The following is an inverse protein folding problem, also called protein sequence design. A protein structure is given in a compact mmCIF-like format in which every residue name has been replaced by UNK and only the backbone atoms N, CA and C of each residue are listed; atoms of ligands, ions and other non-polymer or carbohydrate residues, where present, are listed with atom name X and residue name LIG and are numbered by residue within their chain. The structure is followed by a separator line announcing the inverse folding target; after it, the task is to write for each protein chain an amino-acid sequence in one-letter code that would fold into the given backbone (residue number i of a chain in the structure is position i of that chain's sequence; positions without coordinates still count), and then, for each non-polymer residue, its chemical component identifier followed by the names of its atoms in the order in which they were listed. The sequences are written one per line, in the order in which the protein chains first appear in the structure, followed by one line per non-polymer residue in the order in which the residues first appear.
data_IF_624127733155
#
_entry.id   IF_624127733155
#
_cell.length_a   1.000
_cell.length_b   1.000
_cell.length_c   1.000
_cell.angle_alpha   90.00
_cell.angle_beta   90.00
_cell.angle_gamma   90.00
#
_symmetry.space_group_name_H-M   'P 1'
#
loop_
_entity.id
_entity.type
_entity.pdbx_description
1 polymer ?
#
# COMPACT_ATOMS: atom_id res chain seq x y z
N UNK A 1 25.73 -15.69 3.96
CA UNK A 1 25.00 -15.02 5.19
C UNK A 1 24.86 -12.84 4.57
N UNK A 2 25.26 -12.91 3.81
CA UNK A 2 25.46 -11.29 2.81
C UNK A 2 23.81 -11.41 2.83
N UNK A 3 23.06 -12.19 2.53
CA UNK A 3 21.78 -11.65 2.24
C UNK A 3 20.56 -11.84 2.80
N UNK A 4 21.28 -12.41 3.99
CA UNK A 4 20.04 -12.71 5.41
C UNK A 4 20.25 -11.08 6.35
N UNK A 5 21.51 -10.34 6.17
CA UNK A 5 21.37 -8.42 6.68
C UNK A 5 20.35 -7.80 6.29
N UNK A 6 19.93 -7.92 4.67
CA UNK A 6 19.24 -6.99 4.37
C UNK A 6 17.69 -6.97 4.64
N UNK A 7 17.55 -8.47 5.30
CA UNK A 7 15.68 -8.63 5.83
C UNK A 7 15.92 -8.26 7.46
N UNK A 8 16.46 -7.86 8.18
CA UNK A 8 17.11 -7.37 9.67
C UNK A 8 16.02 -6.38 9.85
N UNK A 9 16.61 -5.15 9.05
CA UNK A 9 16.16 -4.01 9.63
C UNK A 9 14.48 -3.61 9.01
N UNK A 10 13.79 -4.67 7.95
CA UNK A 10 12.36 -4.62 7.87
C UNK A 10 11.55 -5.17 8.23
N UNK A 11 12.46 -6.53 8.88
CA UNK A 11 11.61 -7.71 9.53
C UNK A 11 11.03 -6.82 11.30
N UNK A 12 12.25 -6.15 11.96
CA UNK A 12 12.68 -5.10 13.21
C UNK A 12 11.63 -4.72 12.70
N UNK A 13 11.39 -3.66 11.73
CA UNK A 13 10.46 -2.61 11.78
C UNK A 13 8.68 -3.42 11.69
N UNK A 14 9.13 -4.51 10.94
CA UNK A 14 7.43 -4.80 10.68
C UNK A 14 7.00 -5.80 12.07
N UNK A 15 7.82 -6.53 12.80
CA UNK A 15 7.59 -6.99 13.90
C UNK A 15 7.18 -5.73 15.80
N UNK A 16 8.22 -4.06 15.64
CA UNK A 16 7.62 -3.71 16.42
C UNK A 16 6.47 -2.81 15.69
N UNK A 17 6.44 -2.74 14.50
CA UNK A 17 5.26 -1.76 14.29
C UNK A 17 4.09 -2.45 14.06
N UNK A 18 4.27 -3.61 14.02
CA UNK A 18 2.51 -4.55 14.02
C UNK A 18 2.30 -4.74 15.70
N UNK A 19 3.82 -4.79 16.40
CA UNK A 19 3.01 -4.98 17.98
C UNK A 19 2.83 -3.64 18.44
N UNK A 20 3.53 -2.34 18.05
CA UNK A 20 2.62 -0.99 18.84
C UNK A 20 0.96 -0.60 17.78
N UNK A 21 0.74 -1.11 16.57
CA UNK A 21 -0.22 -0.57 15.90
C UNK A 21 -1.34 -1.88 16.52
N UNK A 22 -0.89 -3.60 16.94
CA UNK A 22 -1.93 -3.74 17.38
C UNK A 22 -2.35 -3.19 18.50
N UNK A 23 -1.34 -2.86 19.73
CA UNK A 23 -1.50 -2.32 21.24
C UNK A 23 -2.41 -0.93 20.73
N UNK A 24 -2.34 -0.23 20.02
CA UNK A 24 -2.99 0.60 19.81
C UNK A 24 -4.45 0.52 19.29
N UNK A 25 -4.20 -0.52 18.56
CA UNK A 25 -5.68 -0.78 18.25
C UNK A 25 -6.62 -1.27 19.48
N UNK A 26 -6.15 -2.55 20.26
CA UNK A 26 -6.79 -2.93 21.08
C UNK A 26 -7.13 -1.73 22.31
N UNK A 27 -5.54 -1.00 22.63
CA UNK A 27 -6.30 -0.36 24.11
C UNK A 27 -7.82 0.88 23.40
N UNK A 28 -7.62 1.44 22.21
CA UNK A 28 -8.57 2.24 21.90
C UNK A 28 -9.94 1.44 21.99
N UNK A 29 -9.81 0.38 20.91
CA UNK A 29 -10.83 -0.27 20.96
C UNK A 29 -11.82 -0.98 22.01
N UNK A 30 -10.86 -0.69 23.14
CA UNK A 30 -11.55 -1.01 24.59
C UNK A 30 -12.13 0.09 25.40
N UNK A 31 -11.31 0.79 25.31
CA UNK A 31 -11.67 2.15 25.18
C UNK A 31 -13.14 2.76 25.31
N UNK A 32 -13.43 2.48 23.39
CA UNK A 32 -14.72 2.67 23.00
C UNK A 32 -16.10 1.61 23.48
N UNK A 33 -15.35 0.04 23.57
CA UNK A 33 -16.00 -0.87 24.09
C UNK A 33 -17.03 -0.30 25.72
N UNK A 34 -15.55 -0.03 26.48
CA UNK A 34 -15.90 0.18 27.67
C UNK A 34 -17.06 1.35 27.87
N UNK A 35 -16.60 2.60 27.10
CA UNK A 35 -17.47 3.83 27.63
C UNK A 35 -18.96 3.75 26.49
N UNK A 36 -18.79 2.69 25.46
CA UNK A 36 -20.06 2.68 24.61
C UNK A 36 -20.35 1.14 24.21
N UNK A 37 -20.49 0.20 25.05
CA UNK A 37 -21.00 -0.80 25.10
C UNK A 37 -22.10 -1.23 23.49
N UNK A 38 -22.67 -0.70 23.23
CA UNK A 38 -23.48 -0.63 22.42
C UNK A 38 -22.82 -0.51 20.92
N UNK A 39 -22.30 0.70 20.94
CA UNK A 39 -21.78 0.79 19.44
C UNK A 39 -21.00 -0.30 18.86
N UNK A 40 -21.26 -0.82 17.84
CA UNK A 40 -20.85 -1.62 17.02
C UNK A 40 -20.01 -1.18 15.86
N UNK A 41 -18.81 -0.79 15.57
CA UNK A 41 -17.88 -0.17 14.53
C UNK A 41 -18.17 -1.29 13.43
N UNK A 42 -18.28 -2.61 12.93
CA UNK A 42 -18.53 -2.88 12.00
C UNK A 42 -19.70 -3.69 11.77
N UNK A 43 -20.54 -2.88 11.34
CA UNK A 43 -22.16 -3.92 11.28
C UNK A 43 -22.10 -5.33 11.30
N UNK A 44 -21.50 -5.46 9.80
CA UNK A 44 -21.47 -6.78 9.65
C UNK A 44 -20.91 -8.13 10.28
N UNK A 45 -20.12 -7.67 11.70
CA UNK A 45 -19.69 -8.20 12.43
C UNK A 45 -20.71 -8.24 13.66
N UNK A 46 -21.25 -9.51 14.57
CA UNK A 46 -21.61 -9.13 15.62
C UNK A 46 -21.36 -9.00 16.93
N UNK A 47 -19.71 -8.44 16.54
CA UNK A 47 -19.10 -8.36 17.96
C UNK A 47 -18.87 -6.84 18.80
N UNK A 48 -18.41 -6.90 19.79
CA UNK A 48 -18.01 -5.39 20.17
C UNK A 48 -17.06 -4.98 19.58
N UNK A 49 -16.76 -3.66 19.35
CA UNK A 49 -15.53 -2.67 18.43
C UNK A 49 -14.18 -3.59 19.01
N UNK A 50 -14.27 -3.33 20.33
CA UNK A 50 -12.69 -4.23 20.44
C UNK A 50 -12.39 -5.32 20.05
N UNK A 51 -13.54 -6.23 19.91
CA UNK A 51 -13.19 -7.43 18.99
C UNK A 51 -12.97 -7.42 17.67
N UNK A 52 -13.92 -6.42 16.72
CA UNK A 52 -13.99 -6.61 15.88
C UNK A 52 -12.38 -6.26 15.31
N UNK A 53 -12.02 -4.95 15.55
CA UNK A 53 -10.78 -3.88 15.80
C UNK A 53 -9.68 -4.96 15.72
N UNK A 54 -9.64 -6.10 16.68
CA UNK A 54 -8.55 -6.99 17.11
C UNK A 54 -8.68 -8.12 16.03
N UNK A 55 -9.73 -8.41 15.99
CA UNK A 55 -9.83 -10.09 14.74
C UNK A 55 -9.43 -9.10 13.22
N UNK A 56 -9.77 -7.98 12.71
CA UNK A 56 -9.26 -7.29 11.15
C UNK A 56 -7.59 -6.97 11.78
N UNK A 57 -6.95 -6.74 12.51
CA UNK A 57 -5.58 -6.39 13.02
C UNK A 57 -4.89 -8.16 12.71
N UNK A 58 -5.39 -8.55 13.15
CA UNK A 58 -4.58 -10.41 13.45
C UNK A 58 -4.94 -11.54 12.55
N UNK A 59 -6.03 -10.80 11.52
CA UNK A 59 -6.51 -11.90 10.45
C UNK A 59 -5.59 -11.08 9.01
N UNK A 60 -5.25 -10.13 9.49
CA UNK A 60 -5.30 -9.45 7.70
C UNK A 60 -4.02 -9.67 7.16
N UNK A 61 -2.59 -9.88 7.88
CA UNK A 61 -1.40 -10.33 7.30
C UNK A 61 -1.85 -11.41 6.48
N UNK A 62 -1.89 -12.78 7.45
CA UNK A 62 -2.47 -14.02 6.44
C UNK A 62 -3.46 -13.15 5.28
N UNK A 63 -4.32 -12.95 5.08
CA UNK A 63 -5.35 -12.82 4.00
C UNK A 63 -4.44 -11.92 3.01
N UNK A 64 -3.80 -11.09 3.52
CA UNK A 64 -3.30 -10.56 2.04
C UNK A 64 -1.85 -11.13 1.60
N UNK A 65 -1.24 -11.98 2.36
CA UNK A 65 -0.37 -13.19 2.08
C UNK A 65 -1.00 -14.42 0.84
N UNK A 66 -2.32 -14.90 1.16
CA UNK A 66 -2.53 -15.54 0.47
C UNK A 66 -3.36 -14.79 -0.68
N UNK A 67 -3.92 -13.64 -0.71
CA UNK A 67 -4.37 -13.06 -1.67
C UNK A 67 -3.24 -12.33 -2.79
N UNK A 68 -1.84 -12.46 -2.00
CA UNK A 68 -0.68 -12.06 -2.95
C UNK A 68 -0.38 -13.25 -3.36
N UNK A 69 -0.34 -14.18 -2.96
CA UNK A 69 -0.24 -16.00 -3.97
C UNK A 69 -1.04 -16.19 -4.69
N UNK A 70 -2.25 -15.82 -4.38
CA UNK A 70 -3.71 -16.10 -5.74
C UNK A 70 -3.36 -15.49 -6.71
N UNK A 71 -3.48 -13.91 -6.31
CA UNK A 71 -3.93 -13.01 -7.44
C UNK A 71 -2.41 -12.20 -7.97
N UNK A 72 -1.65 -12.02 -7.57
CA UNK A 72 0.12 -11.32 -8.34
C UNK A 72 0.12 -12.15 -9.85
N UNK A 73 0.22 -13.44 -9.81
CA UNK A 73 0.74 -13.56 -11.14
C UNK A 73 -0.39 -13.50 -12.22
N UNK A 74 -1.89 -13.75 -12.08
CA UNK A 74 -2.85 -13.15 -12.91
C UNK A 74 -2.70 -11.88 -13.11
N UNK A 75 -3.07 -10.87 -12.50
CA UNK A 75 -3.25 -9.24 -12.27
C UNK A 75 -1.52 -8.53 -12.82
N UNK A 76 -0.42 -9.49 -12.97
CA UNK A 76 0.55 -9.10 -13.84
C UNK A 76 0.26 -9.34 -15.02
N UNK A 77 -0.45 -10.47 -15.76
CA UNK A 77 -0.84 -10.94 -17.09
C UNK A 77 -1.34 -9.52 -17.46
N UNK A 78 -3.07 -9.15 -16.53
CA UNK A 78 -3.52 -8.24 -16.85
C UNK A 78 -2.87 -6.77 -17.22
N UNK A 79 -1.76 -6.74 -16.74
CA UNK A 79 -0.75 -5.60 -16.45
C UNK A 79 -0.45 -5.57 -17.70
N UNK A 80 0.21 -6.57 -17.75
CA UNK A 80 1.17 -6.68 -19.60
C UNK A 80 0.24 -6.67 -20.73
N UNK A 81 -0.78 -6.97 -20.83
CA UNK A 81 -1.66 -7.18 -21.55
C UNK A 81 -2.06 -5.51 -21.68
N UNK A 82 -2.99 -4.91 -20.96
CA UNK A 82 -2.97 -3.38 -20.95
C UNK A 82 -2.20 -2.63 -20.81
N UNK A 83 -1.04 -2.47 -20.90
CA UNK A 83 0.22 -1.78 -21.34
C UNK A 83 0.40 -2.25 -22.53
N UNK A 84 0.61 -3.19 -22.68
CA UNK A 84 0.77 -3.59 -24.33
C UNK A 84 -0.76 -3.24 -25.04
N UNK A 85 -1.02 -2.77 -25.26
CA UNK A 85 -2.72 -2.10 -25.87
C UNK A 85 -2.36 -0.43 -25.62
N UNK A 86 -1.91 0.02 -24.43
CA UNK A 86 -1.98 1.24 -24.01
C UNK A 86 -0.42 1.98 -25.04
N UNK A 87 0.42 1.17 -25.34
CA UNK A 87 1.70 1.78 -25.57
C UNK A 87 2.39 0.86 -26.74
N UNK A 88 1.68 0.25 -27.80
CA UNK A 88 2.32 -0.47 -28.37
C UNK A 88 2.83 -0.14 -29.70
N UNK A 89 2.20 1.46 -29.89
CA UNK A 89 2.53 2.01 -30.86
C UNK A 89 4.35 2.84 -30.75
N UNK A 90 4.13 3.00 -29.95
CA UNK A 90 5.38 3.71 -29.32
C UNK A 90 6.74 3.42 -28.26
N UNK A 91 6.45 2.07 -27.73
CA UNK A 91 7.02 1.22 -26.86
C UNK A 91 7.04 -0.61 -27.65
N UNK A 92 8.64 -0.81 -27.28
CA UNK A 92 8.55 -2.29 -27.17
C UNK A 92 8.83 -2.23 -25.49
N UNK A 93 8.16 -3.85 -25.84
CA UNK A 93 8.58 -4.90 -24.36
C UNK A 93 9.47 -5.56 -24.79
N UNK A 94 10.14 -5.79 -23.70
CA UNK A 94 11.67 -7.09 -23.46
C UNK A 94 11.91 -6.92 -22.02
N UNK A 95 12.42 -8.09 -21.75
CA UNK A 95 12.91 -9.09 -20.78
C UNK A 95 14.61 -8.12 -20.47
N UNK A 96 15.04 -7.59 -19.30
CA UNK A 96 16.60 -7.13 -19.15
C UNK A 96 17.30 -7.92 -18.31
N UNK A 97 18.18 -8.62 -17.87
CA UNK A 97 18.83 -8.99 -16.82
C UNK A 97 18.69 -7.96 -15.65
N UNK A 98 18.12 -7.56 -14.42
CA UNK A 98 18.67 -6.72 -13.95
C UNK A 98 19.46 -7.60 -12.24
N UNK A 99 19.16 -6.64 -11.50
CA UNK A 99 20.40 -7.15 -10.32
C UNK A 99 19.45 -8.12 -9.28
N UNK A 100 20.01 -9.17 -9.09
CA UNK A 100 19.20 -9.80 -7.75
C UNK A 100 18.67 -9.41 -6.82
N UNK A 101 19.40 -8.26 -6.10
CA UNK A 101 19.44 -7.79 -4.68
C UNK A 101 18.33 -6.61 -4.51
N UNK A 102 17.44 -6.78 -3.50
CA UNK A 102 16.57 -5.29 -3.20
C UNK A 102 17.15 -5.29 -1.72
N UNK A 103 17.93 -4.03 -1.20
CA UNK A 103 18.34 -3.38 -0.14
C UNK A 103 17.45 -2.90 1.03
N UNK A 104 17.50 -3.30 2.46
CA UNK A 104 16.64 -2.82 3.11
C UNK A 104 15.59 -2.01 3.18
N UNK A 105 15.90 -0.81 3.30
CA UNK A 105 15.55 0.52 3.04
C UNK A 105 15.04 0.69 1.66
N UNK A 106 14.85 0.29 1.02
CA UNK A 106 14.10 0.03 -0.18
C UNK A 106 13.10 -0.64 -0.26
N UNK A 107 13.08 -1.54 0.47
CA UNK A 107 12.14 -2.33 1.11
C UNK A 107 10.48 -1.78 2.06
N UNK A 108 11.46 -0.85 2.84
CA UNK A 108 10.74 0.11 4.17
C UNK A 108 9.97 0.61 2.93
N UNK A 109 10.89 1.73 2.06
CA UNK A 109 10.83 2.85 1.47
C UNK A 109 9.39 2.20 -0.13
N UNK A 110 9.10 1.18 -0.31
CA UNK A 110 8.26 0.22 -1.18
C UNK A 110 6.88 0.10 -0.21
N UNK A 111 6.69 0.10 0.46
CA UNK A 111 5.83 0.20 1.94
C UNK A 111 4.74 1.17 1.83
N UNK A 112 5.62 2.62 1.52
CA UNK A 112 5.47 4.23 1.84
C UNK A 112 4.15 4.20 1.29
N UNK A 113 4.02 3.89 -0.20
CA UNK A 113 3.12 4.36 -1.16
C UNK A 113 1.98 4.03 -1.24
N UNK A 114 1.40 2.25 -1.07
CA UNK A 114 0.83 1.43 -0.79
C UNK A 114 0.39 2.19 0.64
N UNK A 115 0.66 2.25 1.54
CA UNK A 115 0.21 2.85 2.67
C UNK A 115 -0.60 4.31 2.57
N UNK A 116 0.11 5.10 2.03
CA UNK A 116 -0.49 6.25 1.38
C UNK A 116 -1.94 5.92 1.42
N UNK A 117 -1.77 5.15 -0.18
CA UNK A 117 -2.83 4.70 -0.82
C UNK A 117 -4.25 3.91 -0.09
N UNK A 118 -3.46 2.94 1.15
CA UNK A 118 -4.60 2.69 1.85
C UNK A 118 -5.32 3.43 2.16
N UNK A 119 -4.80 4.86 3.02
CA UNK A 119 -5.19 6.07 3.85
C UNK A 119 -6.29 6.50 3.40
N UNK A 120 -5.86 7.12 2.08
CA UNK A 120 -6.91 7.77 0.84
C UNK A 120 -7.79 7.27 0.56
N UNK A 121 -7.61 6.03 -0.25
CA UNK A 121 -8.66 5.27 -0.72
C UNK A 121 -9.99 5.16 0.19
N UNK A 122 -9.18 4.41 1.41
CA UNK A 122 -10.54 4.03 2.46
C UNK A 122 -11.50 5.31 2.81
N UNK A 123 -10.74 6.55 3.18
CA UNK A 123 -11.55 7.49 3.73
C UNK A 123 -12.09 8.36 2.45
N UNK A 124 -12.10 7.98 1.14
CA UNK A 124 -13.09 8.32 -0.06
C UNK A 124 -14.21 7.68 0.33
N UNK A 125 -13.57 6.21 -0.07
CA UNK A 125 -14.71 4.96 0.14
C UNK A 125 -15.88 5.68 1.57
N UNK A 126 -15.17 5.79 2.66
CA UNK A 126 -16.15 5.80 3.81
C UNK A 126 -16.92 7.16 4.13
N UNK A 127 -16.37 7.92 2.87
CA UNK A 127 -17.16 9.23 2.78
C UNK A 127 -18.16 9.27 1.92
N UNK A 128 -18.18 8.16 0.62
CA UNK A 128 -18.98 8.04 -0.59
C UNK A 128 -19.67 6.94 -0.16
N UNK A 129 -19.62 5.92 0.76
CA UNK A 129 -20.52 5.42 0.93
C UNK A 129 -20.63 4.70 2.61
N UNK A 130 -21.06 5.65 3.55
CA UNK A 130 -21.56 5.80 4.74
C UNK A 130 -22.18 4.52 5.08
N UNK A 131 -22.04 3.96 6.48
CA UNK A 131 -22.08 2.46 7.14
C UNK A 131 -22.10 1.34 6.25
N UNK A 132 -21.34 1.63 4.69
CA UNK A 132 -21.44 0.06 4.38
C UNK A 132 -20.74 -0.84 4.61
N UNK A 133 -19.72 -0.33 5.60
CA UNK A 133 -18.54 -1.45 6.48
C UNK A 133 -18.28 -0.92 8.01
N UNK A 134 -18.26 0.36 8.36
CA UNK A 134 -18.12 1.02 9.06
C UNK A 134 -19.36 2.04 9.85
N UNK A 135 -20.04 1.58 11.13
CA UNK A 135 -21.01 2.53 11.31
C UNK A 135 -20.47 3.87 11.24
N UNK A 136 -21.24 5.06 11.23
CA UNK A 136 -21.05 6.16 11.46
C UNK A 136 -21.04 6.17 12.91
N UNK A 137 -20.17 6.74 13.52
CA UNK A 137 -19.99 7.13 15.16
C UNK A 137 -21.11 8.03 15.30
N UNK A 138 -21.73 7.68 17.01
CA UNK A 138 -22.74 8.63 17.41
C UNK A 138 -21.85 9.58 17.64
N UNK A 139 -22.14 10.95 17.73
CA UNK A 139 -22.17 12.38 17.76
C UNK A 139 -21.30 12.47 19.35
N UNK A 140 -21.72 11.61 20.58
CA UNK A 140 -21.39 11.48 21.56
C UNK A 140 -19.74 11.18 21.97
N UNK A 141 -19.52 10.07 21.04
CA UNK A 141 -18.65 8.82 20.75
C UNK A 141 -17.45 10.42 20.41
N UNK A 142 -17.93 10.49 19.32
CA UNK A 142 -16.60 12.02 18.64
C UNK A 142 -16.33 12.89 20.03
N UNK A 143 -17.06 13.13 20.22
CA UNK A 143 -17.06 14.61 21.48
C UNK A 143 -16.26 13.80 22.88
N UNK A 144 -16.54 12.91 22.83
CA UNK A 144 -15.51 12.18 24.11
C UNK A 144 -14.54 11.08 24.11
N UNK A 145 -14.34 10.85 22.66
CA UNK A 145 -13.20 10.28 22.30
C UNK A 145 -12.57 10.99 20.92
N UNK A 146 -12.93 11.50 20.50
CA UNK A 146 -12.65 11.92 19.02
C UNK A 146 -11.75 12.15 18.38
N UNK A 147 -10.51 12.83 18.49
CA UNK A 147 -8.87 12.27 17.88
C UNK A 147 -8.63 10.47 17.86
N UNK A 148 -9.04 9.62 19.18
CA UNK A 148 -8.53 8.52 19.29
C UNK A 148 -9.47 7.25 18.34
N UNK A 149 -10.47 7.76 18.37
CA UNK A 149 -11.76 7.05 17.54
C UNK A 149 -11.39 7.52 15.96
N UNK A 150 -10.85 8.67 15.89
CA UNK A 150 -10.78 8.80 14.09
C UNK A 150 -9.92 7.74 13.52
N UNK A 151 -8.58 8.03 14.51
CA UNK A 151 -7.54 7.15 14.18
C UNK A 151 -7.73 5.79 14.53
N UNK A 152 -8.53 5.52 15.16
CA UNK A 152 -8.74 3.88 15.15
C UNK A 152 -9.85 3.26 14.10
N UNK A 153 -10.53 4.34 13.64
CA UNK A 153 -11.41 3.76 12.60
C UNK A 153 -10.20 4.18 11.70
N UNK A 154 -9.82 5.18 11.04
CA UNK A 154 -8.63 4.82 9.92
C UNK A 154 -7.84 3.99 10.02
N UNK A 155 -7.52 3.51 11.28
CA UNK A 155 -6.70 2.46 10.71
C UNK A 155 -7.30 1.60 10.91
N UNK A 156 -8.26 0.65 11.23
CA UNK A 156 -8.99 -0.08 11.17
C UNK A 156 -9.36 -0.30 9.41
N UNK A 157 -9.76 0.65 9.27
CA UNK A 157 -10.59 0.70 7.61
C UNK A 157 -9.43 0.46 6.62
N UNK A 158 -8.31 1.17 6.98
CA UNK A 158 -7.37 0.85 6.16
C UNK A 158 -6.50 -0.22 6.03
N UNK A 159 -7.03 -0.94 7.14
CA UNK A 159 -6.40 -2.34 7.22
C UNK A 159 -7.33 -3.43 6.77
N UNK A 160 -8.32 -3.54 6.52
CA UNK A 160 -9.43 -4.03 6.02
C UNK A 160 -9.23 -3.45 4.33
N UNK A 161 -8.87 -2.42 3.77
CA UNK A 161 -8.67 -2.41 2.19
C UNK A 161 -7.12 -3.20 1.70
N UNK A 162 -6.43 -2.99 2.77
CA UNK A 162 -5.13 -3.30 2.33
C UNK A 162 -4.55 -4.73 1.77
N UNK A 163 -5.32 -5.75 1.68
CA UNK A 163 -5.41 -6.69 0.76
C UNK A 163 -6.16 -6.40 -0.25
N UNK A 164 -6.60 -5.85 -1.17
CA UNK A 164 -7.72 -5.44 -2.33
C UNK A 164 -5.96 -4.13 -2.84
N UNK A 165 -5.86 -3.57 -2.24
CA UNK A 165 -4.99 -2.19 -2.43
C UNK A 165 -3.98 -3.15 -2.71
N UNK A 166 -3.21 -3.82 -1.92
CA UNK A 166 -2.01 -4.76 -2.36
C UNK A 166 -1.71 -5.89 -3.52
N UNK A 167 -3.36 -6.37 -3.89
CA UNK A 167 -3.73 -6.69 -5.02
C UNK A 167 -3.23 -6.07 -6.75
N UNK A 168 -3.78 -4.74 -5.99
CA UNK A 168 -3.22 -3.86 -7.04
C UNK A 168 -1.91 -3.16 -7.38
N UNK A 169 -0.72 -3.04 -6.25
CA UNK A 169 0.09 -2.44 -5.76
C UNK A 169 1.44 -4.08 -6.09
N UNK A 170 0.97 -5.10 -5.78
CA UNK A 170 2.13 -6.80 -6.28
C UNK A 170 2.61 -6.82 -7.57
N UNK A 171 1.24 -6.64 -8.35
CA UNK A 171 1.99 -6.86 -9.49
C UNK A 171 2.93 -5.96 -10.42
N UNK A 172 2.67 -4.82 -9.89
CA UNK A 172 3.39 -3.90 -10.23
C UNK A 172 5.16 -3.86 -10.09
N UNK A 173 5.02 -4.36 -8.82
CA UNK A 173 5.86 -5.15 -7.90
C UNK A 173 7.42 -6.13 -8.65
N UNK A 174 6.12 -6.98 -8.88
CA UNK A 174 6.53 -8.03 -9.67
C UNK A 174 7.30 -8.11 -10.85
N UNK A 175 6.48 -7.43 -11.78
CA UNK A 175 6.55 -6.78 -12.97
C UNK A 175 7.85 -6.47 -12.87
N UNK A 176 8.40 -5.29 -12.65
CA UNK A 176 9.44 -4.48 -12.21
C UNK A 176 10.26 -4.88 -11.76
N UNK A 177 10.71 -6.19 -10.75
CA UNK A 177 11.70 -7.11 -10.23
C UNK A 177 12.04 -7.77 -10.83
N UNK A 178 10.87 -8.71 -12.48
CA UNK A 178 10.63 -9.37 -13.31
C UNK A 178 11.80 -9.60 -14.19
N UNK A 179 12.26 -7.45 -14.12
CA UNK A 179 12.96 -7.44 -15.61
C UNK A 179 12.12 -7.19 -16.69
N UNK A 180 11.15 -7.08 -16.37
CA UNK A 180 9.99 -6.39 -17.63
C UNK A 180 10.07 -5.17 -18.17
N UNK A 181 10.54 -4.21 -19.23
CA UNK A 181 10.47 -3.24 -19.26
C UNK A 181 9.94 -3.01 -20.61
N UNK A 182 9.71 -1.68 -21.21
CA UNK A 182 9.42 -0.55 -22.17
C UNK A 182 10.45 0.06 -22.61
N UNK A 183 10.58 0.17 -23.90
CA UNK A 183 11.32 1.22 -24.44
C UNK A 183 11.18 1.93 -25.56
N UNK A 184 11.56 2.66 -26.27
CA UNK A 184 10.91 3.53 -27.41
C UNK A 184 11.02 2.70 -28.22
N UNK A 185 10.35 2.74 -29.33
CA UNK A 185 10.54 1.62 -30.84
C UNK A 185 11.56 2.58 -31.93
N UNK A 186 12.11 2.15 -32.49
CA UNK A 186 12.65 2.72 -33.25
C UNK A 186 12.39 3.86 -34.15
N UNK A 187 11.17 4.14 -34.65
CA UNK A 187 10.38 4.81 -35.14
C UNK A 187 10.73 6.06 -34.45
N UNK A 188 10.03 6.05 -33.35
CA UNK A 188 9.96 6.91 -32.54
C UNK A 188 11.37 7.69 -31.59
N UNK A 189 12.62 7.11 -31.99
CA UNK A 189 13.33 7.46 -31.79
C UNK A 189 14.21 8.23 -33.32
N UNK A 190 14.01 8.18 -33.95
CA UNK A 190 13.76 8.48 -35.68
C UNK A 190 13.13 10.43 -35.24
N UNK A 191 12.27 10.54 -34.48
CA UNK A 191 11.77 11.92 -34.03
C UNK A 191 12.16 12.49 -33.06
N UNK A 192 14.03 12.13 -32.98
CA UNK A 192 14.56 12.92 -31.84
C UNK A 192 14.42 13.19 -30.64
N UNK A 193 13.12 11.93 -30.15
CA UNK A 193 12.60 11.51 -29.18
C UNK A 193 13.93 11.18 -27.69
N UNK A 194 14.16 11.19 -26.91
CA UNK A 194 15.21 11.09 -26.15
C UNK A 194 14.80 9.12 -25.83
N UNK A 195 16.04 8.12 -25.93
CA UNK A 195 15.92 7.17 -25.28
C UNK A 195 15.43 7.21 -23.88
N UNK A 196 14.56 6.42 -23.75
CA UNK A 196 13.58 5.89 -22.45
C UNK A 196 13.28 4.60 -22.21
N UNK A 197 13.85 4.05 -20.89
CA UNK A 197 13.48 2.92 -20.79
C UNK A 197 12.76 2.48 -18.98
N UNK A 198 11.61 2.12 -19.57
CA UNK A 198 10.84 2.45 -18.47
C UNK A 198 10.31 0.72 -17.90
N UNK A 199 10.48 0.38 -16.22
CA UNK A 199 9.54 -1.21 -16.08
C UNK A 199 8.15 -1.25 -16.45
N UNK A 200 7.65 -1.69 -16.67
CA UNK A 200 6.10 -2.21 -17.05
C UNK A 200 5.53 -1.20 -15.51
N UNK A 201 5.70 -2.35 -14.86
CA UNK A 201 4.89 -1.56 -13.77
C UNK A 201 5.11 -0.55 -12.81
N UNK A 202 6.15 0.38 -13.50
CA UNK A 202 6.56 1.74 -13.18
C UNK A 202 5.72 2.56 -13.54
N UNK A 203 4.96 2.52 -15.03
CA UNK A 203 4.09 3.27 -15.25
C UNK A 203 2.11 3.23 -14.12
N UNK A 204 1.63 2.25 -13.88
CA UNK A 204 1.01 2.30 -12.77
C UNK A 204 1.37 2.46 -11.30
N UNK A 205 2.43 2.03 -11.31
CA UNK A 205 2.85 2.64 -9.44
C UNK A 205 3.22 4.25 -9.23
N UNK A 206 4.03 4.80 -10.40
CA UNK A 206 3.95 5.99 -10.83
C UNK A 206 2.32 7.00 -11.06
N UNK A 207 1.70 6.30 -11.50
CA UNK A 207 0.04 6.56 -11.52
C UNK A 207 -0.74 6.50 -10.37
N UNK A 208 -0.62 5.67 -9.52
CA UNK A 208 -1.17 5.75 -8.17
C UNK A 208 -0.17 6.28 -6.94
N UNK A 209 0.81 6.33 -7.62
CA UNK A 209 2.09 7.13 -6.14
C UNK A 209 1.36 8.38 -6.57
N UNK A 210 1.62 8.84 -7.61
CA UNK A 210 1.45 10.07 -7.75
C UNK A 210 -0.03 10.52 -7.26
N UNK A 211 -1.39 10.27 -7.64
CA UNK A 211 -2.72 9.95 -6.61
C UNK A 211 -2.20 10.15 -5.21
N UNK A 212 -1.63 9.27 -4.69
CA UNK A 212 -1.27 8.88 -3.53
C UNK A 212 -1.18 10.47 -2.57
N UNK A 213 0.26 10.87 -3.33
CA UNK A 213 0.84 11.47 -3.06
C UNK A 213 0.11 13.15 -2.88
N UNK A 214 -1.24 13.43 -3.68
CA UNK A 214 -1.33 14.60 -3.66
C UNK A 214 -2.50 13.97 -2.81
N UNK A 215 -3.42 13.02 -2.93
CA UNK A 215 -4.71 13.03 -2.01
C UNK A 215 -4.66 12.77 -0.72
N UNK A 216 -2.97 12.33 -0.02
CA UNK A 216 -2.90 12.05 1.11
C UNK A 216 -3.01 13.09 2.27
N UNK A 217 -2.25 14.30 1.81
CA UNK A 217 -2.17 15.85 2.11
C UNK A 217 -3.74 16.32 3.06
N UNK A 218 -4.40 16.38 1.59
CA UNK A 218 -5.90 16.24 1.53
C UNK A 218 -6.73 15.81 2.39
N UNK A 219 -6.97 14.94 2.52
CA UNK A 219 -7.54 14.01 3.45
C UNK A 219 -7.41 14.09 4.74
N UNK A 220 -5.89 14.03 4.95
CA UNK A 220 -5.23 14.23 6.64
C UNK A 220 -6.14 15.43 6.51
N UNK A 221 -5.61 17.00 5.71
CA UNK A 221 -5.98 18.08 6.64
C UNK A 221 -7.77 17.90 6.72
N UNK A 222 -8.68 17.80 6.11
CA UNK A 222 -9.94 17.01 5.98
C UNK A 222 -10.37 16.69 7.27
N UNK A 223 -9.67 15.42 7.58
CA UNK A 223 -9.97 14.69 8.86
C UNK A 223 -9.20 14.88 10.13
N UNK A 224 -8.13 15.73 10.36
CA UNK A 224 -7.29 15.67 11.31
C UNK A 224 -7.18 16.85 11.34
N UNK A 225 -7.62 18.32 10.58
CA UNK A 225 -7.54 19.14 11.07
C UNK A 225 -8.68 19.79 10.39
N UNK A 226 -9.72 19.96 9.39
CA UNK A 226 -10.74 20.62 9.31
C UNK A 226 -11.92 20.13 9.65
N UNK A 227 -11.90 19.02 9.50
CA UNK A 227 -13.61 18.05 10.43
C UNK A 227 -13.39 18.45 11.95
N UNK A 228 -12.34 18.17 12.62
CA UNK A 228 -11.76 17.96 13.95
C UNK A 228 -12.31 19.22 15.04
N UNK A 229 -11.49 21.07 14.38
CA UNK A 229 -11.41 22.18 14.21
C UNK A 229 -12.56 22.80 13.76
N UNK A 230 -13.26 22.75 13.04
CA UNK A 230 -14.14 23.64 12.20
C UNK A 230 -14.88 23.53 12.23
N UNK A 231 -15.58 21.99 11.83
CA UNK A 231 -16.79 21.27 11.86
C UNK A 231 -17.20 20.35 13.57
N UNK A 232 -16.18 19.59 13.97
CA UNK A 232 -16.88 19.31 15.86
C UNK A 232 -16.15 20.60 16.60
N UNK A 233 -16.00 21.25 16.26
CA UNK A 233 -15.61 22.95 17.04
C UNK A 233 -14.40 22.32 18.66
N UNK A 234 -13.75 21.60 18.21
CA UNK A 234 -12.46 21.01 18.64
C UNK A 234 -11.89 22.42 19.26
N UNK A 235 -11.42 22.68 20.49
CA UNK A 235 -10.37 23.58 20.75
C UNK A 235 -9.59 23.69 20.14
N UNK A 236 -8.57 24.84 19.23
CA UNK A 236 -7.07 25.26 18.72
C UNK A 236 -6.43 24.82 20.37
N UNK A 237 -6.09 24.05 20.84
CA UNK A 237 -5.24 23.37 22.23
C UNK A 237 -3.57 23.28 21.42
N UNK A 238 -2.37 23.20 21.95
CA UNK A 238 -1.34 22.73 21.07
C UNK A 238 -1.48 21.30 21.23
N UNK A 239 -1.81 20.61 22.30
CA UNK A 239 -2.50 19.23 22.72
C UNK A 239 -3.07 18.14 21.42
N UNK A 240 -4.40 18.91 20.69
CA UNK A 240 -5.03 18.96 19.74
C UNK A 240 -4.39 18.84 18.27
N UNK A 241 -3.47 20.36 18.26
CA UNK A 241 -2.81 19.98 17.05
C UNK A 241 -1.77 19.48 17.22
N UNK A 242 -0.79 18.93 18.01
CA UNK A 242 0.38 17.94 17.96
C UNK A 242 -0.58 16.63 17.92
N UNK A 243 -1.56 16.66 18.42
CA UNK A 243 -2.03 14.92 18.45
C UNK A 243 -2.90 14.56 16.60
N UNK A 244 -3.35 15.64 16.17
CA UNK A 244 -3.53 15.38 14.45
C UNK A 244 -1.91 15.42 13.85
N UNK A 245 -0.85 16.10 13.92
CA UNK A 245 0.37 15.75 13.15
C UNK A 245 0.12 14.89 13.95
N UNK A 246 0.43 14.53 14.89
CA UNK A 246 0.89 13.13 15.50
C UNK A 246 0.04 11.61 14.33
N UNK A 247 -1.02 11.79 14.52
CA UNK A 247 -1.93 10.93 13.50
C UNK A 247 -1.82 10.89 12.20
N UNK A 248 -1.43 12.25 11.65
CA UNK A 248 -1.04 12.24 10.47
C UNK A 248 -0.01 11.60 9.65
N UNK A 249 1.27 11.56 10.69
CA UNK A 249 2.65 10.94 10.67
C UNK A 249 2.45 9.47 10.88
N UNK A 250 1.67 9.31 11.99
CA UNK A 250 1.83 7.72 12.58
C UNK A 250 0.85 6.74 11.91
N UNK A 251 -0.08 6.89 11.61
CA UNK A 251 -0.98 6.13 10.73
C UNK A 251 -0.33 5.14 8.97
N UNK A 252 0.39 6.39 8.20
CA UNK A 252 1.24 5.57 7.08
C UNK A 252 2.20 4.63 8.03
N UNK A 253 3.23 5.06 9.26
CA UNK A 253 4.22 4.53 9.75
C UNK A 253 3.45 2.98 10.58
N UNK A 254 2.05 2.90 10.42
CA UNK A 254 1.40 1.87 11.56
C UNK A 254 1.14 1.11 10.04
N UNK A 255 0.62 1.52 9.15
CA UNK A 255 -0.25 0.59 8.02
C UNK A 255 1.73 -0.15 7.14
N UNK A 256 2.52 0.41 6.83
CA UNK A 256 4.19 0.27 6.32
C UNK A 256 4.37 -0.85 7.10
N UNK A 257 4.28 -1.27 8.51
CA UNK A 257 4.26 -2.52 9.29
C UNK A 257 3.64 -3.39 8.68
N UNK A 258 2.39 -3.26 8.24
CA UNK A 258 1.86 -4.46 8.33
C UNK A 258 1.66 -4.72 7.08
N UNK A 259 1.95 -3.82 5.75
CA UNK A 259 2.69 -4.35 4.57
C UNK A 259 4.09 -5.04 4.14
N UNK A 260 4.89 -4.43 5.02
CA UNK A 260 6.18 -4.84 5.25
C UNK A 260 6.63 -6.72 4.84
N UNK A 261 5.33 -7.11 6.32
CA UNK A 261 5.49 -8.30 5.86
C UNK A 261 5.02 -9.45 4.44
N UNK A 262 4.19 -8.44 3.46
CA UNK A 262 3.97 -9.19 1.83
C UNK A 262 5.31 -8.69 0.99
N UNK A 263 5.93 -7.63 1.45
CA UNK A 263 7.06 -7.29 0.80
C UNK A 263 8.23 -8.25 1.05
N UNK A 264 8.49 -8.60 2.32
CA UNK A 264 9.25 -9.75 2.46
C UNK A 264 8.82 -10.94 2.00
N UNK A 265 7.59 -11.27 1.76
CA UNK A 265 7.19 -12.61 1.30
C UNK A 265 7.48 -12.53 -0.37
N UNK A 266 7.27 -11.56 -0.97
CA UNK A 266 7.62 -11.01 -2.55
C UNK A 266 8.71 -11.37 -2.79
N UNK A 267 10.22 -10.70 -1.76
CA UNK A 267 11.17 -10.83 -1.75
C UNK A 267 11.77 -12.14 -2.08
N UNK A 268 11.90 -13.18 -0.97
CA UNK A 268 11.89 -14.44 -0.78
C UNK A 268 11.30 -15.40 -2.17
N UNK A 269 10.07 -14.75 -2.80
CA UNK A 269 9.18 -15.77 -3.55
C UNK A 269 9.95 -15.43 -5.17
N UNK A 270 10.63 -13.79 -5.12
CA UNK A 270 10.73 -13.32 -6.67
C UNK A 270 11.30 -14.26 -7.83
N UNK A 271 12.69 -15.09 -7.07
CA UNK A 271 13.26 -16.35 -8.05
C UNK A 271 12.18 -16.93 -8.58
N UNK A 272 11.30 -17.33 -8.10
CA UNK A 272 10.06 -18.47 -8.44
C UNK A 272 9.20 -17.70 -9.18
N UNK A 273 8.94 -16.77 -8.89
CA UNK A 273 7.62 -15.73 -9.60
C UNK A 273 8.16 -15.43 -11.29
N UNK A 274 9.19 -14.93 -11.12
CA UNK A 274 10.21 -14.41 -12.19
C UNK A 274 10.03 -14.55 -13.36
N UNK A 275 10.16 -16.52 -13.73
CA UNK A 275 10.18 -17.31 -14.28
C UNK A 275 8.81 -17.54 -15.23
N UNK A 276 7.79 -17.61 -14.42
CA UNK A 276 6.05 -17.37 -15.22
C UNK A 276 6.12 -16.48 -15.75
N UNK A 277 6.56 -15.43 -15.13
CA UNK A 277 5.97 -13.84 -15.45
C UNK A 277 6.57 -13.34 -16.63
N UNK A 278 8.05 -13.99 -16.94
CA UNK A 278 9.20 -13.15 -18.09
C UNK A 278 8.49 -14.68 -19.21
N UNK A 279 8.20 -15.35 -18.98
CA UNK A 279 7.34 -16.62 -19.42
C UNK A 279 6.17 -15.97 -20.53
N UNK A 280 4.92 -15.10 -19.68
CA UNK A 280 4.41 -14.80 -19.92
C UNK A 280 4.46 -13.39 -20.71
N UNK A 281 5.48 -12.57 -20.14
CA UNK A 281 5.71 -11.51 -21.34
C UNK A 281 6.60 -11.87 -22.60
N UNK A 282 6.75 -13.29 -22.65
CA UNK A 282 7.68 -13.70 -24.35
C UNK A 282 6.05 -14.52 -24.59
N UNK A 283 5.39 -14.95 -24.46
CA UNK A 283 4.18 -15.14 -25.07
C UNK A 283 3.34 -13.92 -25.59
N UNK A 284 3.63 -12.63 -24.70
CA UNK A 284 3.14 -11.16 -25.77
C UNK A 284 4.22 -10.41 -26.22
N UNK A 285 5.17 -11.48 -27.10
CA UNK A 285 6.26 -10.90 -27.90
C UNK A 285 7.64 -9.93 -27.00
N UNK A 286 7.59 -10.17 -25.78
CA UNK A 286 8.91 -9.86 -25.19
C UNK A 286 10.29 -10.25 -25.60
N UNK A 287 11.23 -9.44 -26.00
CA UNK A 287 12.32 -10.17 -26.70
C UNK A 287 13.22 -10.24 -25.15
N UNK A 288 14.25 -10.71 -24.82
CA UNK A 288 15.19 -10.68 -23.88
C UNK A 288 16.63 -10.25 -24.39
N UNK A 289 16.63 -8.78 -23.67
CA UNK A 289 17.97 -7.92 -24.16
C UNK A 289 18.79 -8.05 -22.72
N UNK A 290 20.26 -8.20 -22.79
CA UNK A 290 21.32 -8.19 -22.20
C UNK A 290 22.06 -7.11 -22.13
N UNK A 291 22.48 -6.91 -21.07
CA UNK A 291 23.59 -5.45 -20.78
C UNK A 291 24.51 -5.34 -21.04
N UNK A 292 24.67 -4.30 -22.48
CA UNK A 292 26.22 -4.64 -22.98
C UNK A 292 27.22 -4.48 -21.77
N UNK A 293 28.35 -5.37 -21.85
CA UNK A 293 29.62 -4.93 -20.61
C UNK A 293 30.28 -3.61 -21.41
N UNK A 294 29.77 -2.73 -21.42
CA UNK A 294 30.84 -1.36 -21.92
C UNK A 294 32.08 -1.71 -21.22
N UNK A 295 32.90 -1.96 -21.93
CA UNK A 295 34.28 -1.87 -21.67
C UNK A 295 34.84 -0.57 -21.49
N UNK A 296 34.93 0.39 -20.06
CA UNK A 296 35.44 1.13 -19.57
C UNK A 296 36.52 1.21 -20.85
N UNK A 297 37.17 1.92 -21.53
CA UNK A 297 38.52 2.22 -22.49
C UNK A 297 39.32 3.58 -21.11
#
# INVERSE_FOLDING_TARGET
MKDIKRFILPLLFAILGIYFGFQFIRETATLVTTQFPVYNMIPLLQGPTSYDATVIAGIIIPIAIVLYLVVTIPLSAVYILGNRIAKATAYDMNIMSIGNEFGGVRMIRRAFVPALFCITSTQIVLGLLPDFVFQEPDPLIVQTLGPAFRALLSVSSSLLAMPIILAIFTPTWLLNDSGIVYHLTKDELKHRRCPDTMGVGRYFSNYFGGFSLLAFPLTMAANYFYRPFIVDGLPFTFGNIFQAFYWTIGLPVILMAFIIPIILVNEFLLGRFSKPIQNIARKFGAKDIRLEKTKVA
#
